data_IF_747218731242
#
_entry.id   IF_747218731242
#
_cell.length_a   1.000
_cell.length_b   1.000
_cell.length_c   1.000
_cell.angle_alpha   90.00
_cell.angle_beta   90.00
_cell.angle_gamma   90.00
#
_symmetry.space_group_name_H-M   'P 1'
#
loop_
_entity.id
_entity.type
_entity.pdbx_description
1 polymer ?
#
# COMPACT_ATOMS: atom_id res chain seq x y z
N UNK A 1 41.05 -27.00 -26.94
CA UNK A 1 39.84 -27.22 -27.69
C UNK A 1 39.22 -26.64 -25.52
N UNK A 2 37.59 -25.87 -25.99
CA UNK A 2 37.01 -24.81 -25.30
C UNK A 2 36.74 -25.93 -24.10
N UNK A 3 36.57 -25.51 -22.56
CA UNK A 3 36.00 -25.96 -21.52
C UNK A 3 35.14 -25.99 -21.43
N UNK A 4 33.80 -26.63 -21.74
CA UNK A 4 32.03 -26.04 -21.76
C UNK A 4 31.61 -25.97 -19.81
N UNK A 5 31.75 -24.59 -19.51
CA UNK A 5 31.04 -24.30 -18.92
C UNK A 5 29.62 -24.82 -18.49
N UNK A 6 28.94 -25.47 -18.15
CA UNK A 6 27.59 -25.41 -17.35
C UNK A 6 27.08 -24.00 -16.92
N UNK A 7 26.23 -23.91 -17.54
CA UNK A 7 25.09 -22.44 -16.92
C UNK A 7 25.21 -22.41 -15.60
N UNK A 8 25.40 -20.69 -14.91
CA UNK A 8 25.11 -20.36 -13.64
C UNK A 8 23.60 -20.05 -14.14
N UNK A 9 23.38 -20.44 -12.70
CA UNK A 9 21.75 -20.19 -12.48
C UNK A 9 21.15 -18.80 -12.18
N UNK A 10 20.59 -17.74 -12.40
CA UNK A 10 20.86 -16.18 -12.40
C UNK A 10 21.76 -15.75 -11.14
N UNK A 11 22.29 -14.51 -12.05
CA UNK A 11 22.92 -14.13 -11.19
C UNK A 11 22.15 -13.42 -10.08
N UNK A 12 22.68 -13.56 -8.60
CA UNK A 12 22.37 -12.94 -7.58
C UNK A 12 23.25 -11.51 -7.57
N UNK A 13 22.74 -10.73 -7.91
CA UNK A 13 23.37 -9.11 -7.81
C UNK A 13 24.84 -8.94 -6.35
N UNK A 14 25.48 -8.75 -6.98
CA UNK A 14 26.56 -8.93 -6.13
C UNK A 14 26.36 -8.40 -4.31
N UNK A 15 26.50 -9.70 -3.93
CA UNK A 15 26.69 -8.94 -1.98
C UNK A 15 26.89 -8.06 -1.30
N UNK A 16 28.28 -7.37 -1.84
CA UNK A 16 29.05 -6.37 -1.49
C UNK A 16 27.93 -4.99 -1.43
N UNK A 17 27.70 -5.08 -2.84
CA UNK A 17 26.38 -3.72 -3.26
C UNK A 17 25.54 -4.03 -2.47
N UNK A 18 24.37 -5.01 -2.16
CA UNK A 18 23.64 -5.34 -1.33
C UNK A 18 23.84 -4.52 0.03
N UNK A 19 25.03 -5.04 0.56
CA UNK A 19 25.62 -5.07 2.00
C UNK A 19 25.64 -3.07 2.01
N UNK A 20 25.95 -2.66 0.77
CA UNK A 20 26.52 -1.39 0.87
C UNK A 20 24.86 -0.72 1.15
N UNK A 21 23.95 -1.19 0.14
CA UNK A 21 22.65 0.01 -0.28
C UNK A 21 21.94 -0.41 1.30
N UNK A 22 22.28 -2.15 2.12
CA UNK A 22 21.06 -2.26 3.14
C UNK A 22 21.73 -0.96 4.65
N UNK A 23 23.09 -0.71 4.69
CA UNK A 23 23.55 -0.01 5.65
C UNK A 23 23.21 1.76 5.33
N UNK A 24 23.31 2.12 3.80
CA UNK A 24 23.02 3.37 3.53
C UNK A 24 21.43 3.69 4.13
N UNK A 25 21.08 2.89 3.72
CA UNK A 25 19.31 2.94 3.91
C UNK A 25 19.01 3.15 5.46
N UNK A 26 19.85 1.94 5.87
CA UNK A 26 19.90 2.47 7.81
C UNK A 26 20.26 3.62 8.30
N UNK A 27 21.68 4.05 7.30
CA UNK A 27 21.91 5.07 8.24
C UNK A 27 20.76 6.06 7.88
N UNK A 28 20.32 6.46 6.54
CA UNK A 28 19.11 7.07 6.29
C UNK A 28 18.17 6.72 7.62
N UNK A 29 17.69 6.03 8.37
CA UNK A 29 16.72 5.78 9.08
C UNK A 29 17.12 6.61 10.40
N UNK A 30 16.63 8.01 10.88
CA UNK A 30 17.47 8.69 11.62
C UNK A 30 16.36 8.82 13.06
N UNK A 31 16.35 9.07 14.22
CA UNK A 31 16.16 9.29 15.33
C UNK A 31 15.13 10.39 15.14
N UNK A 32 15.53 11.41 14.06
CA UNK A 32 14.18 12.22 13.66
C UNK A 32 13.08 11.61 12.84
N UNK A 33 13.91 11.26 12.06
CA UNK A 33 12.67 10.25 10.89
C UNK A 33 11.85 9.14 11.96
N UNK A 34 12.26 8.97 13.08
CA UNK A 34 11.20 7.42 13.94
C UNK A 34 10.14 8.85 14.73
N UNK A 35 10.84 9.88 14.99
CA UNK A 35 9.79 10.51 15.76
C UNK A 35 9.04 10.89 15.35
N UNK A 36 9.29 11.61 13.67
CA UNK A 36 7.99 12.05 12.35
C UNK A 36 6.88 10.61 12.43
N UNK A 37 7.58 10.12 12.51
CA UNK A 37 6.63 8.78 12.50
C UNK A 37 5.71 7.83 13.23
N UNK A 38 6.17 8.20 14.43
CA UNK A 38 5.29 8.18 15.54
C UNK A 38 4.24 9.43 15.73
N UNK A 39 4.82 10.27 15.19
CA UNK A 39 4.00 11.74 15.04
C UNK A 39 2.87 11.29 14.20
N UNK A 40 3.14 11.35 13.08
CA UNK A 40 1.92 11.00 12.11
C UNK A 40 1.12 9.97 11.78
N UNK A 41 1.66 8.92 12.51
CA UNK A 41 0.96 7.62 12.72
C UNK A 41 0.02 7.61 14.07
N UNK A 42 0.43 8.24 15.04
CA UNK A 42 -0.46 8.85 16.19
C UNK A 42 -1.46 9.00 16.04
N UNK A 43 -1.02 10.33 15.41
CA UNK A 43 -2.41 11.54 14.81
C UNK A 43 -3.34 11.23 13.69
N UNK A 44 -2.80 9.88 12.68
CA UNK A 44 -3.76 9.27 11.98
C UNK A 44 -4.80 8.27 12.35
N UNK A 45 -4.07 7.42 13.54
CA UNK A 45 -4.57 6.75 14.36
C UNK A 45 -5.58 7.20 15.11
N UNK A 46 -5.20 8.24 15.94
CA UNK A 46 -6.69 9.17 17.02
C UNK A 46 -7.65 9.70 15.75
N UNK A 47 -7.26 10.12 14.59
CA UNK A 47 -8.26 10.83 13.41
C UNK A 47 -9.29 9.72 13.12
N UNK A 48 -8.39 8.60 12.71
CA UNK A 48 -9.43 7.67 12.28
C UNK A 48 -10.12 7.13 13.12
N UNK A 49 -9.70 6.01 14.30
CA UNK A 49 -10.39 5.79 15.68
C UNK A 49 -11.83 6.75 15.81
N UNK A 50 -11.74 7.91 16.12
CA UNK A 50 -12.53 8.89 15.89
C UNK A 50 -13.75 8.76 14.99
N UNK A 51 -13.42 8.85 13.74
CA UNK A 51 -14.00 8.66 12.84
C UNK A 51 -15.02 6.99 12.75
N UNK A 52 -14.24 6.12 13.17
CA UNK A 52 -14.54 4.44 13.31
C UNK A 52 -15.79 4.68 14.52
N UNK A 53 -15.22 5.30 15.50
CA UNK A 53 -16.44 5.06 16.77
C UNK A 53 -17.43 5.95 16.37
N UNK A 54 -17.67 6.73 15.92
CA UNK A 54 -18.51 7.90 15.51
C UNK A 54 -19.11 7.42 14.58
N UNK A 55 -19.00 6.67 13.58
CA UNK A 55 -19.50 5.94 12.42
C UNK A 55 -20.57 4.29 13.14
N UNK A 56 -19.22 3.65 14.14
CA UNK A 56 -20.54 2.62 14.84
C UNK A 56 -21.34 3.73 15.76
N UNK A 57 -20.99 4.41 16.15
CA UNK A 57 -21.96 4.59 17.56
C UNK A 57 -23.48 5.30 16.58
N UNK A 58 -23.01 5.80 15.08
CA UNK A 58 -24.50 6.50 14.62
C UNK A 58 -25.35 5.19 14.12
N UNK A 59 -24.88 3.54 13.96
CA UNK A 59 -25.83 2.71 14.19
C UNK A 59 -26.71 2.44 15.33
N UNK A 60 -25.99 3.04 16.64
CA UNK A 60 -26.93 2.21 17.75
C UNK A 60 -27.81 3.51 17.98
N UNK A 61 -27.11 4.86 18.06
CA UNK A 61 -28.09 6.22 19.12
C UNK A 61 -28.63 7.02 18.23
N UNK A 62 -28.43 6.72 16.74
CA UNK A 62 -28.96 7.55 15.56
C UNK A 62 -30.74 7.21 14.97
N UNK A 63 -31.67 7.93 15.04
CA UNK A 63 -33.13 7.62 14.77
C UNK A 63 -33.27 7.41 13.21
N UNK A 64 -32.50 7.67 12.53
CA UNK A 64 -32.67 7.31 10.67
C UNK A 64 -32.21 6.01 10.88
N UNK A 65 -30.92 5.51 11.37
CA UNK A 65 -30.00 4.25 11.37
C UNK A 65 -31.27 3.07 11.48
N UNK A 66 -31.12 2.69 9.98
CA UNK A 66 -32.07 1.32 9.57
C UNK A 66 -31.16 0.27 8.80
N UNK A 67 -32.11 -1.10 9.07
CA UNK A 67 -31.46 -2.27 8.51
C UNK A 67 -30.76 -2.26 7.16
N UNK A 68 -31.65 -1.25 5.96
CA UNK A 68 -30.83 -0.88 5.09
C UNK A 68 -29.60 -0.71 4.76
N UNK A 69 -28.93 0.26 5.62
CA UNK A 69 -27.74 0.97 5.56
C UNK A 69 -27.18 -0.14 5.96
N UNK A 70 -26.81 -1.37 6.95
CA UNK A 70 -25.81 -1.92 7.14
C UNK A 70 -25.75 -3.07 5.68
N UNK A 71 -27.18 -3.32 4.94
CA UNK A 71 -27.07 -4.09 4.19
C UNK A 71 -26.25 -4.05 2.57
N UNK A 72 -26.46 -2.32 2.68
CA UNK A 72 -25.60 -2.23 1.87
C UNK A 72 -24.05 -1.57 2.22
N UNK A 73 -23.65 -1.66 3.34
CA UNK A 73 -22.04 -1.51 4.00
C UNK A 73 -21.09 -2.21 3.32
N UNK A 74 -21.46 -3.47 3.01
CA UNK A 74 -20.37 -3.95 2.26
C UNK A 74 -20.07 -4.00 1.10
N UNK A 75 -21.30 -3.02 0.14
CA UNK A 75 -20.77 -2.44 -0.81
C UNK A 75 -19.53 -1.49 -0.84
N UNK A 76 -20.03 -0.40 0.11
CA UNK A 76 -18.67 0.79 0.71
C UNK A 76 -18.16 -0.09 1.18
N UNK A 77 -17.57 -1.01 1.56
CA UNK A 77 -16.56 -1.88 2.14
C UNK A 77 -15.73 -2.53 0.82
N UNK A 78 -16.08 -3.05 0.25
CA UNK A 78 -15.62 -3.45 -1.08
C UNK A 78 -15.47 -2.62 -2.25
N UNK A 79 -15.49 -1.88 -1.88
CA UNK A 79 -15.29 -0.73 -3.17
C UNK A 79 -13.82 0.18 -2.35
N UNK A 80 -14.35 0.79 -0.63
CA UNK A 80 -13.12 0.62 -0.19
C UNK A 80 -11.67 -0.08 -0.37
N UNK A 81 -11.80 -1.60 -0.57
CA UNK A 81 -10.91 -2.27 -0.85
C UNK A 81 -10.48 -2.55 -1.94
N UNK A 82 -11.46 -2.59 -3.17
CA UNK A 82 -10.91 -2.15 -4.17
C UNK A 82 -10.23 -1.20 -5.07
N UNK A 83 -10.34 0.07 -4.36
CA UNK A 83 -10.12 1.32 -4.53
C UNK A 83 -8.21 1.35 -4.05
N UNK A 84 -8.05 1.05 -2.53
CA UNK A 84 -7.10 0.74 -1.90
C UNK A 84 -6.20 -0.17 -2.26
N UNK A 85 -6.34 -1.34 -2.90
CA UNK A 85 -5.73 -2.22 -3.81
C UNK A 85 -5.05 -1.84 -5.67
N UNK A 86 -5.91 -0.50 -5.71
CA UNK A 86 -6.04 0.04 -7.06
C UNK A 86 -4.73 0.95 -6.24
N UNK A 87 -4.77 1.76 -5.37
CA UNK A 87 -3.99 2.78 -5.02
C UNK A 87 -2.22 2.39 -4.83
N UNK A 88 -2.42 1.45 -3.74
CA UNK A 88 -1.23 0.09 -3.95
C UNK A 88 -0.64 -0.19 -5.17
N UNK A 89 -1.20 -0.44 -6.23
CA UNK A 89 -0.86 -1.08 -7.04
C UNK A 89 -0.52 0.06 -8.02
N UNK A 90 -0.49 1.79 -8.05
CA UNK A 90 -0.13 2.68 -8.96
C UNK A 90 0.62 2.87 -8.07
N UNK A 91 0.93 3.25 -6.80
CA UNK A 91 2.34 3.72 -6.03
C UNK A 91 3.44 2.96 -5.82
N UNK A 92 3.83 1.43 -6.18
CA UNK A 92 4.25 -0.09 -6.50
C UNK A 92 4.53 0.26 -7.77
N UNK A 93 3.87 1.00 -8.84
CA UNK A 93 4.44 0.77 -10.24
C UNK A 93 4.72 1.73 -10.21
N UNK A 94 4.34 2.74 -9.88
CA UNK A 94 5.05 4.47 -10.69
C UNK A 94 6.64 4.29 -9.91
N UNK A 95 7.17 3.29 -8.13
CA UNK A 95 8.44 3.47 -7.45
C UNK A 95 8.96 1.96 -8.07
N UNK A 96 8.53 1.58 -9.12
CA UNK A 96 9.59 0.64 -9.84
C UNK A 96 10.11 0.94 -11.02
N UNK A 97 8.93 1.69 -11.67
CA UNK A 97 8.86 1.75 -12.90
C UNK A 97 9.70 2.97 -13.02
N UNK A 98 9.86 4.00 -12.23
CA UNK A 98 10.28 5.95 -12.57
C UNK A 98 11.44 6.11 -11.47
N UNK A 99 12.16 7.23 -11.89
CA UNK A 99 13.43 7.65 -10.98
C UNK A 99 14.30 6.40 -11.08
N UNK A 100 15.42 7.23 -10.03
CA UNK A 100 16.43 6.78 -9.67
C UNK A 100 16.42 6.71 -7.98
N UNK A 101 17.35 6.10 -7.44
CA UNK A 101 17.74 5.83 -5.66
C UNK A 101 17.67 7.59 -5.26
N UNK A 102 18.16 7.88 -6.60
CA UNK A 102 19.25 9.79 -5.95
C UNK A 102 18.15 10.80 -6.56
N UNK A 103 16.82 10.47 -7.01
CA UNK A 103 15.54 11.19 -7.10
C UNK A 103 15.22 12.04 -5.70
N UNK A 104 15.06 13.51 -5.83
CA UNK A 104 14.98 14.23 -5.07
C UNK A 104 13.48 13.74 -4.45
N UNK A 105 13.43 13.75 -2.63
CA UNK A 105 12.66 13.61 -2.25
C UNK A 105 11.78 12.09 -2.03
N UNK A 106 11.76 11.43 -3.24
CA UNK A 106 11.34 10.17 -3.86
C UNK A 106 12.83 8.85 -4.02
N UNK A 107 13.49 8.95 -3.82
CA UNK A 107 14.72 8.38 -4.16
C UNK A 107 14.65 7.33 -3.24
N UNK A 108 14.32 7.39 -1.57
CA UNK A 108 14.43 6.65 -0.73
C UNK A 108 13.33 5.39 -0.89
N UNK A 109 11.98 6.59 -1.20
CA UNK A 109 11.22 5.59 -1.09
C UNK A 109 11.40 3.79 -2.42
N UNK A 110 12.09 5.00 -3.66
CA UNK A 110 12.19 4.12 -4.97
C UNK A 110 13.51 2.89 -4.68
N UNK A 111 14.43 3.65 -3.57
CA UNK A 111 15.39 2.28 -3.57
C UNK A 111 15.00 1.16 -2.32
N UNK A 112 13.61 1.37 -1.58
CA UNK A 112 13.36 0.60 -0.97
C UNK A 112 12.36 -0.54 -1.69
N UNK A 113 11.57 0.14 -2.50
CA UNK A 113 11.06 -0.12 -3.65
C UNK A 113 12.12 -1.73 -4.17
N UNK A 114 12.62 -1.54 -4.95
CA UNK A 114 13.94 -1.34 -5.66
C UNK A 114 14.71 -2.81 -5.04
N UNK A 115 15.08 -2.89 -3.73
CA UNK A 115 15.98 -3.40 -2.95
C UNK A 115 15.16 -4.74 -2.96
N UNK A 116 13.78 -4.40 -2.59
CA UNK A 116 12.69 -5.93 -2.72
C UNK A 116 12.73 -6.65 -3.27
N UNK A 117 13.16 -6.33 -4.57
CA UNK A 117 13.36 -7.64 -6.22
C UNK A 117 14.55 -8.59 -5.64
N UNK A 118 15.55 -7.75 -5.31
CA UNK A 118 16.70 -8.01 -5.06
C UNK A 118 16.79 -8.75 -3.45
N UNK A 119 16.44 -8.40 -2.09
CA UNK A 119 16.15 -8.95 -1.32
C UNK A 119 14.72 -8.81 -0.93
N UNK A 120 13.98 -10.01 -0.88
CA UNK A 120 12.67 -9.67 -0.52
C UNK A 120 12.58 -10.25 0.75
N UNK A 121 13.33 -10.55 1.67
CA UNK A 121 13.04 -10.23 2.73
C UNK A 121 13.67 -9.52 3.51
N UNK A 122 14.13 -8.18 2.81
CA UNK A 122 14.86 -7.22 3.59
C UNK A 122 13.67 -6.85 4.49
N UNK A 123 12.50 -6.62 3.75
CA UNK A 123 10.99 -5.73 4.39
C UNK A 123 10.93 -6.55 5.62
N UNK A 124 11.09 -8.01 6.09
CA UNK A 124 10.47 -8.53 6.61
C UNK A 124 11.14 -7.79 7.90
N UNK A 125 12.29 -7.63 8.20
CA UNK A 125 13.01 -7.27 9.19
C UNK A 125 12.76 -5.71 9.82
N UNK A 126 11.71 -4.96 8.84
CA UNK A 126 11.45 -3.94 9.74
C UNK A 126 10.47 -3.80 11.10
N UNK A 127 10.48 -2.67 11.95
CA UNK A 127 8.88 -3.08 13.10
C UNK A 127 7.90 -2.68 12.04
N UNK A 128 6.75 -2.24 12.71
CA UNK A 128 5.40 -1.77 12.56
C UNK A 128 5.71 -0.40 11.82
N UNK A 129 6.01 0.07 12.77
CA UNK A 129 6.30 1.74 12.13
C UNK A 129 6.66 1.95 11.22
N UNK A 130 8.15 1.64 11.16
CA UNK A 130 9.16 1.98 10.00
C UNK A 130 8.26 0.85 8.62
N UNK A 131 7.41 -0.07 8.86
CA UNK A 131 7.05 -0.46 7.44
C UNK A 131 5.56 0.08 7.27
N UNK A 132 5.08 0.66 7.99
CA UNK A 132 3.48 1.62 8.15
C UNK A 132 3.22 3.05 7.72
N UNK A 133 4.50 3.46 8.54
CA UNK A 133 3.97 4.80 9.00
C UNK A 133 3.72 5.85 7.96
N UNK A 134 4.52 5.95 7.04
CA UNK A 134 4.58 6.71 5.71
C UNK A 134 3.39 6.41 5.02
N UNK A 135 2.89 4.85 5.14
CA UNK A 135 1.81 5.36 4.37
C UNK A 135 0.39 6.03 5.23
N UNK A 136 0.68 6.48 6.19
CA UNK A 136 -0.46 6.88 6.28
C UNK A 136 0.09 8.25 6.23
N UNK A 137 1.20 8.99 6.25
CA UNK A 137 0.98 10.46 6.49
C UNK A 137 0.61 11.49 5.07
N UNK A 138 0.65 10.35 3.96
CA UNK A 138 -0.61 11.22 2.87
C UNK A 138 -1.78 11.18 2.53
N UNK A 139 -2.49 10.34 3.71
CA UNK A 139 -3.88 9.73 4.11
C UNK A 139 -4.44 11.43 5.49
N UNK A 140 -3.25 11.83 5.67
CA UNK A 140 -3.55 13.20 6.57
C UNK A 140 -4.28 13.83 6.63
N UNK A 141 -4.38 14.76 5.24
CA UNK A 141 -5.48 15.54 4.97
C UNK A 141 -6.29 15.13 4.67
N UNK A 142 -7.15 13.85 4.39
CA UNK A 142 -8.38 12.86 3.86
C UNK A 142 -9.01 12.99 5.22
N UNK A 143 -7.92 12.24 6.18
CA UNK A 143 -8.33 12.07 7.56
C UNK A 143 -8.87 13.28 8.29
N UNK A 144 -8.61 14.50 8.00
CA UNK A 144 -8.84 15.94 9.53
C UNK A 144 -10.09 16.08 8.55
N UNK A 145 -9.95 16.34 7.19
CA UNK A 145 -11.44 16.98 6.38
C UNK A 145 -12.57 15.53 6.63
N UNK A 146 -12.34 14.44 6.84
CA UNK A 146 -13.30 13.75 7.25
C UNK A 146 -13.95 13.61 8.91
N UNK A 147 -12.73 14.19 9.29
CA UNK A 147 -12.81 14.25 11.02
C UNK A 147 -13.72 15.56 10.69
N UNK A 148 -13.33 16.72 10.35
CA UNK A 148 -13.84 18.19 10.45
C UNK A 148 -15.61 17.97 9.61
N UNK A 149 -15.69 17.02 8.73
CA UNK A 149 -17.09 16.39 8.24
C UNK A 149 -17.98 16.25 9.21
N UNK A 150 -17.33 14.98 9.99
CA UNK A 150 -17.88 14.17 11.00
C UNK A 150 -18.53 15.24 12.53
N UNK A 151 -17.62 16.41 12.63
CA UNK A 151 -17.41 17.49 13.62
C UNK A 151 -18.62 18.21 13.25
N UNK A 152 -19.07 18.42 12.08
CA UNK A 152 -19.79 19.56 12.04
C UNK A 152 -21.19 19.57 12.09
N UNK A 153 -21.87 20.69 11.86
CA UNK A 153 -23.19 20.59 12.17
C UNK A 153 -23.87 19.49 11.56
N UNK A 154 -24.71 18.97 12.76
CA UNK A 154 -25.60 17.64 12.00
C UNK A 154 -27.07 18.56 11.90
N UNK A 155 -27.74 18.54 10.54
CA UNK A 155 -28.75 19.51 10.09
C UNK A 155 -30.21 18.04 9.81
N UNK A 156 -29.49 17.22 9.92
CA UNK A 156 -30.71 15.55 9.65
C UNK A 156 -31.83 15.03 10.16
N UNK A 157 -31.84 15.78 11.95
CA UNK A 157 -33.02 15.87 12.76
C UNK A 157 -32.96 14.37 13.23
N UNK A 158 -31.79 13.21 13.14
CA UNK A 158 -31.70 12.09 13.33
C UNK A 158 -31.43 11.44 14.89
N UNK A 159 -31.30 13.00 15.62
CA UNK A 159 -30.88 12.86 17.03
C UNK A 159 -29.49 12.24 17.28
N UNK A 160 -29.02 12.48 16.40
CA UNK A 160 -27.28 11.79 16.77
C UNK A 160 -26.39 13.56 16.50
N UNK A 161 -25.64 13.42 16.96
CA UNK A 161 -24.39 14.43 17.96
C UNK A 161 -23.08 15.08 16.53
N UNK A 162 -23.11 13.80 16.13
CA UNK A 162 -21.88 13.85 15.18
C UNK A 162 -22.45 14.08 13.60
N UNK A 163 -22.73 14.63 12.63
CA UNK A 163 -22.82 14.86 10.96
C UNK A 163 -22.60 13.65 10.51
N UNK A 164 -23.37 12.60 10.57
CA UNK A 164 -23.92 11.30 9.85
C UNK A 164 -24.96 11.28 10.40
N UNK A 165 -25.35 10.67 8.91
CA UNK A 165 -26.86 10.57 8.86
C UNK A 165 -27.20 9.44 7.80
N UNK A 166 -28.33 9.15 7.45
CA UNK A 166 -28.52 7.60 6.22
C UNK A 166 -27.82 8.17 4.92
N UNK A 167 -28.06 9.58 4.83
CA UNK A 167 -27.17 9.64 3.24
C UNK A 167 -26.28 9.79 2.70
N UNK A 168 -24.92 9.82 4.43
CA UNK A 168 -24.03 9.83 4.49
C UNK A 168 -22.55 8.91 5.10
N UNK A 169 -23.61 7.91 5.56
CA UNK A 169 -23.13 7.16 6.80
C UNK A 169 -21.94 6.05 5.65
N UNK A 170 -22.38 6.14 4.33
CA UNK A 170 -22.08 4.88 3.77
C UNK A 170 -20.29 5.64 2.93
N UNK A 171 -20.45 6.81 2.84
CA UNK A 171 -18.96 7.27 2.59
C UNK A 171 -18.22 7.12 3.64
N UNK A 172 -18.37 7.75 4.77
CA UNK A 172 -17.43 7.45 6.07
C UNK A 172 -17.35 6.37 6.33
N UNK A 173 -17.91 5.35 6.13
CA UNK A 173 -17.12 3.51 6.55
C UNK A 173 -16.46 3.70 4.91
N UNK A 174 -16.93 3.70 4.35
CA UNK A 174 -16.16 3.54 2.82
C UNK A 174 -14.58 4.49 3.33
N UNK A 175 -14.12 5.13 3.55
CA UNK A 175 -13.14 6.43 3.65
C UNK A 175 -12.46 5.74 5.74
N UNK A 176 -13.15 5.22 6.00
CA UNK A 176 -12.51 4.53 7.11
C UNK A 176 -12.17 3.45 7.06
N UNK A 177 -12.52 2.63 5.60
CA UNK A 177 -12.27 1.48 5.30
C UNK A 177 -10.54 1.25 4.61
N UNK A 178 -11.40 2.36 3.58
CA UNK A 178 -9.99 2.69 2.27
C UNK A 178 -8.91 3.05 2.93
N UNK A 179 -8.91 4.31 4.56
CA UNK A 179 -7.53 4.32 5.04
C UNK A 179 -7.04 3.38 5.89
N UNK A 180 -8.05 2.07 6.40
CA UNK A 180 -6.68 1.29 6.88
C UNK A 180 -6.61 0.35 6.22
N UNK A 181 -7.23 -0.04 5.34
CA UNK A 181 -6.45 -1.31 4.04
C UNK A 181 -5.23 -0.30 3.57
N UNK A 182 -5.19 1.10 3.24
CA UNK A 182 -3.30 1.49 2.55
C UNK A 182 -2.69 1.84 3.92
N UNK A 183 -3.51 2.32 4.66
CA UNK A 183 -1.92 2.33 6.26
C UNK A 183 -1.71 0.73 6.63
N UNK A 184 -2.46 0.20 6.36
CA UNK A 184 -1.46 -1.59 6.39
C UNK A 184 -0.83 -2.18 5.10
N UNK A 185 -1.05 -1.11 3.95
CA UNK A 185 -0.72 -2.29 2.44
C UNK A 185 0.98 -2.94 2.88
N UNK A 186 1.27 -1.83 3.42
CA UNK A 186 3.31 -2.63 3.76
C UNK A 186 3.22 -3.69 4.52
N UNK A 187 2.58 -3.48 5.25
CA UNK A 187 2.26 -5.04 6.26
C UNK A 187 2.08 -6.21 5.36
N UNK A 188 0.96 -6.03 4.66
CA UNK A 188 0.07 -7.04 4.09
C UNK A 188 1.48 -7.66 3.09
N UNK A 189 2.07 -6.68 2.35
CA UNK A 189 3.01 -6.88 1.24
C UNK A 189 4.56 -7.58 2.12
N UNK A 190 4.74 -7.05 3.47
CA UNK A 190 5.96 -7.81 4.10
C UNK A 190 5.30 -9.10 4.33
N UNK A 191 3.99 -9.33 4.52
CA UNK A 191 3.48 -10.73 5.06
C UNK A 191 3.48 -11.51 4.03
N UNK A 192 3.46 -10.99 3.17
CA UNK A 192 3.72 -11.93 1.24
C UNK A 192 4.61 -12.69 1.53
N UNK A 193 6.02 -12.21 1.86
CA UNK A 193 7.38 -11.89 1.87
C UNK A 193 7.91 -12.75 3.12
N UNK A 194 6.99 -13.02 4.04
CA UNK A 194 7.36 -13.89 5.25
C UNK A 194 7.36 -15.20 5.22
N UNK A 195 8.41 -16.20 5.77
CA UNK A 195 8.32 -17.88 5.64
C UNK A 195 7.39 -18.43 6.52
N UNK A 196 6.53 -17.62 7.66
CA UNK A 196 5.46 -17.60 8.40
C UNK A 196 4.82 -17.03 9.16
N UNK A 197 3.92 -16.93 8.18
CA UNK A 197 2.30 -15.76 8.45
C UNK A 197 1.91 -16.18 10.18
N UNK A 198 1.17 -15.17 10.78
CA UNK A 198 -0.01 -15.40 11.81
C UNK A 198 -0.76 -16.05 11.55
N UNK A 199 -1.78 -17.07 12.01
CA UNK A 199 -2.78 -17.81 11.80
C UNK A 199 -4.27 -17.13 11.39
N UNK A 200 -4.53 -15.86 11.95
CA UNK A 200 -5.25 -14.92 11.49
C UNK A 200 -4.56 -14.21 9.85
N UNK A 201 -3.26 -13.84 9.43
CA UNK A 201 -3.16 -13.35 8.50
C UNK A 201 -3.55 -14.15 7.32
N UNK A 202 -2.74 -15.14 7.83
CA UNK A 202 -2.69 -16.64 6.95
C UNK A 202 -4.43 -17.43 6.36
N UNK A 203 -5.17 -16.54 7.26
CA UNK A 203 -6.89 -16.92 7.28
C UNK A 203 -7.23 -16.21 5.97
N UNK A 204 -6.98 -14.91 6.62
CA UNK A 204 -7.20 -13.65 5.43
C UNK A 204 -6.62 -13.88 4.59
N UNK A 205 -5.55 -14.29 4.02
CA UNK A 205 -4.90 -14.78 2.90
C UNK A 205 -5.86 -15.83 1.96
N UNK A 206 -5.80 -16.85 3.20
CA UNK A 206 -6.74 -18.16 1.90
C UNK A 206 -8.10 -17.50 1.73
N UNK A 207 -8.89 -16.91 2.63
CA UNK A 207 -10.10 -16.43 1.97
C UNK A 207 -10.20 -15.33 0.99
N UNK A 208 -8.73 -14.36 0.23
CA UNK A 208 -8.68 -14.01 -0.78
C UNK A 208 -8.81 -12.14 0.02
N UNK A 209 -8.97 -12.22 0.95
CA UNK A 209 -9.35 -10.98 2.04
C UNK A 209 -7.68 -10.00 1.68
N UNK A 210 -6.55 -10.67 1.58
CA UNK A 210 -5.59 -10.08 1.58
C UNK A 210 -4.38 -10.87 0.61
N UNK A 211 -3.33 -9.94 0.12
CA UNK A 211 -2.60 -10.62 -1.12
C UNK A 211 -2.32 -12.06 0.01
N UNK A 212 -1.51 -12.73 -1.01
CA UNK A 212 -1.03 -14.32 -0.34
C UNK A 212 0.40 -14.34 -1.30
N UNK A 213 1.39 -14.55 -0.56
CA UNK A 213 3.16 -14.64 -1.12
C UNK A 213 2.86 -15.90 -2.89
N UNK A 214 1.12 -16.40 -2.89
CA UNK A 214 1.72 -17.14 -3.91
C UNK A 214 1.08 -16.11 -5.07
N UNK A 215 0.35 -15.16 -5.17
CA UNK A 215 -0.18 -14.11 -5.93
C UNK A 215 1.08 -13.28 -5.96
N UNK A 216 1.37 -12.60 -4.46
CA UNK A 216 2.43 -11.44 -4.97
C UNK A 216 3.90 -12.17 -5.87
N UNK A 217 4.03 -13.59 -5.95
CA UNK A 217 5.41 -14.31 -6.12
C UNK A 217 5.23 -13.70 -8.31
N UNK A 218 3.91 -13.75 -8.42
CA UNK A 218 4.10 -13.19 -9.77
C UNK A 218 4.66 -12.11 -10.48
N UNK A 219 4.54 -10.89 -9.85
CA UNK A 219 5.04 -10.05 -9.39
C UNK A 219 6.83 -9.85 -9.64
N UNK A 220 7.29 -11.12 -8.63
CA UNK A 220 8.48 -11.05 -8.36
C UNK A 220 9.31 -11.91 -9.64
N UNK A 221 8.53 -12.40 -10.88
CA UNK A 221 9.13 -12.66 -12.18
C UNK A 221 9.31 -11.36 -12.89
N UNK A 222 10.73 -12.22 -13.41
CA UNK A 222 11.51 -11.14 -14.99
C UNK A 222 10.24 -10.69 -15.91
N UNK A 223 10.24 -9.65 -16.24
CA UNK A 223 10.93 -8.36 -16.38
C UNK A 223 9.84 -7.35 -14.97
N UNK A 224 9.64 -8.37 -13.76
CA UNK A 224 8.86 -6.92 -12.73
C UNK A 224 7.74 -6.34 -13.14
N UNK A 225 7.13 -6.19 -14.22
CA UNK A 225 6.54 -5.72 -15.03
C UNK A 225 5.03 -5.64 -15.00
N UNK A 226 4.30 -6.56 -14.32
CA UNK A 226 3.01 -6.95 -13.71
C UNK A 226 2.49 -6.97 -12.07
N UNK A 227 1.54 -7.17 -11.92
CA UNK A 227 1.00 -7.60 -10.76
C UNK A 227 1.01 -6.54 -9.56
N UNK A 228 1.37 -5.43 -9.67
CA UNK A 228 1.28 -4.46 -8.96
C UNK A 228 0.64 -4.26 -7.62
N UNK A 229 -0.43 -4.43 -7.43
CA UNK A 229 -1.35 -4.68 -6.60
C UNK A 229 -0.96 -5.02 -5.33
N UNK A 230 -0.84 -4.27 -4.26
CA UNK A 230 -0.37 -5.49 -2.91
C UNK A 230 -1.23 -5.34 -1.94
N UNK A 231 -1.93 -4.68 -1.94
CA UNK A 231 -3.69 -4.82 -0.51
C UNK A 231 -4.12 -6.16 -0.80
N UNK A 232 -4.89 -6.42 -1.74
CA UNK A 232 -5.40 -7.88 -1.92
C UNK A 232 -5.12 -8.51 -3.06
N UNK A 233 -4.81 -7.94 -4.11
CA UNK A 233 -4.57 -8.48 -5.77
C UNK A 233 -5.49 -8.70 -6.36
N UNK A 234 -6.89 -7.99 -5.68
CA UNK A 234 -7.91 -8.28 -6.55
C UNK A 234 -8.26 -8.04 -7.67
N UNK A 235 -7.24 -6.62 -7.95
CA UNK A 235 -7.11 -5.87 -9.50
C UNK A 235 -6.30 -6.54 -10.52
N UNK A 236 -5.26 -7.20 -9.87
CA UNK A 236 -4.27 -8.02 -11.01
C UNK A 236 -4.70 -8.38 -12.13
N UNK A 237 -5.39 -9.58 -12.53
CA UNK A 237 -5.85 -9.82 -13.18
C UNK A 237 -6.23 -8.96 -14.44
N UNK A 238 -7.32 -8.25 -13.79
CA UNK A 238 -7.96 -7.23 -14.18
C UNK A 238 -6.68 -6.47 -15.33
N UNK A 239 -6.11 -5.94 -14.66
CA UNK A 239 -5.12 -5.18 -14.84
C UNK A 239 -3.71 -5.36 -15.84
N UNK A 240 -3.45 -6.31 -15.30
CA UNK A 240 -2.17 -7.36 -16.49
C UNK A 240 -3.36 -7.96 -17.40
N UNK A 241 -4.33 -8.34 -17.87
CA UNK A 241 -5.32 -8.55 -19.25
C UNK A 241 -5.15 -7.48 -19.96
N UNK A 242 -5.21 -6.33 -19.66
CA UNK A 242 -5.45 -4.96 -20.69
C UNK A 242 -4.15 -4.31 -20.37
N UNK A 243 -3.19 -5.08 -20.02
CA UNK A 243 -1.78 -4.25 -20.46
C UNK A 243 -2.17 -2.70 -19.75
N UNK A 244 -2.39 -2.86 -18.65
CA UNK A 244 -2.79 -1.20 -17.89
C UNK A 244 -1.90 -0.80 -17.65
N UNK A 245 -0.68 -1.45 -17.24
CA UNK A 245 1.12 -0.92 -16.52
C UNK A 245 1.01 -0.33 -18.25
N UNK A 246 1.31 -1.14 -18.82
CA UNK A 246 1.92 -0.81 -20.14
C UNK A 246 0.93 0.47 -21.10
N UNK A 247 0.30 0.37 -21.22
CA UNK A 247 -0.73 1.67 -21.35
C UNK A 247 -0.58 2.70 -21.16
N UNK A 248 0.13 2.67 -19.73
CA UNK A 248 0.29 4.04 -18.65
C UNK A 248 1.57 4.19 -18.82
N UNK A 249 2.93 3.39 -19.40
CA UNK A 249 4.15 3.67 -19.53
C UNK A 249 3.78 4.12 -20.96
N UNK A 250 3.58 4.43 -21.77
CA UNK A 250 3.23 4.74 -23.09
C UNK A 250 2.89 6.06 -22.93
N UNK A 251 1.84 6.74 -22.06
CA UNK A 251 1.46 7.53 -22.10
C UNK A 251 2.05 8.42 -21.22
N UNK A 252 2.89 7.75 -20.20
CA UNK A 252 3.97 9.07 -18.98
C UNK A 252 5.53 9.13 -20.05
N UNK A 253 5.88 8.03 -20.49
CA UNK A 253 7.03 8.68 -22.11
C UNK A 253 6.89 9.22 -23.08
N UNK A 254 5.41 9.31 -23.59
CA UNK A 254 5.18 10.21 -24.32
C UNK A 254 4.68 12.35 -23.86
N UNK A 255 4.22 11.76 -22.76
CA UNK A 255 4.55 13.28 -22.03
C UNK A 255 5.56 13.85 -21.72
N UNK A 256 6.65 12.87 -21.17
CA UNK A 256 7.29 12.97 -20.33
C UNK A 256 9.23 12.68 -20.94
N UNK A 257 8.89 11.77 -22.30
CA UNK A 257 10.42 11.50 -22.45
C UNK A 257 10.97 10.60 -21.61
N UNK A 258 10.60 10.15 -20.58
CA UNK A 258 10.82 8.89 -19.76
C UNK A 258 11.40 8.03 -19.95
N UNK A 259 12.27 6.69 -20.04
CA UNK A 259 12.31 5.21 -20.01
C UNK A 259 11.90 4.42 -19.04
N UNK A 260 10.73 3.73 -19.00
CA UNK A 260 10.14 2.90 -18.07
C UNK A 260 11.54 2.06 -17.48
N UNK A 261 11.64 2.01 -16.35
CA UNK A 261 13.01 1.17 -15.83
C UNK A 261 14.13 0.59 -16.37
N UNK A 262 14.25 2.33 -16.74
CA UNK A 262 15.82 2.70 -17.49
C UNK A 262 17.15 1.86 -16.88
N UNK A 263 16.69 2.26 -15.85
CA UNK A 263 17.85 1.83 -14.57
C UNK A 263 17.77 0.36 -13.83
N UNK A 264 17.09 -0.27 -14.76
CA UNK A 264 16.96 -1.68 -13.57
C UNK A 264 17.59 -2.85 -14.18
N UNK A 265 18.81 -2.87 -15.38
CA UNK A 265 19.30 -3.43 -16.11
C UNK A 265 20.79 -3.07 -14.67
N UNK A 266 21.06 -1.78 -14.42
CA UNK A 266 21.82 -1.33 -13.22
C UNK A 266 21.85 -1.46 -11.76
N UNK A 267 20.52 -1.68 -11.38
CA UNK A 267 20.19 -1.94 -10.08
C UNK A 267 20.28 -3.51 -10.02
N UNK A 268 19.44 -4.18 -10.92
CA UNK A 268 19.37 -5.66 -10.42
C UNK A 268 20.82 -6.35 -11.18
N UNK A 269 21.83 -6.04 -11.96
CA UNK A 269 22.56 -6.62 -12.53
C UNK A 269 22.85 -7.48 -12.97
N UNK A 270 21.68 -6.99 -13.92
CA UNK A 270 21.86 -7.57 -15.24
C UNK A 270 22.43 -7.16 -16.79
#
# INVERSE_FOLDING_TARGET
MAVSGGEVIGREGDPSVRKANAKQLAAGYTRKKRLLECCYLSASTFLWCNNVISCGRYFVFASDANLMQLVWMPLFILAAMVLADLVSGLVHWGMDTWGTPDTPIFGTFIRSFREHHVDQTAMCKHDFIETNADTTLPLLPLLLIQYACVRSTNRSGNRYVANLHVRNIGVHVFLCTFFIFVAITNEIHKWSHQAKQSRIVRKAMGIGILLSPIAHRKHHKDPFDRTYCITTGWLNPLLDSTNFWRHLESLVSSITGEIPRANDQTLLGK
#
